data_IF_751329645136
#
_entry.id   IF_751329645136
#
_cell.length_a   1.000
_cell.length_b   1.000
_cell.length_c   1.000
_cell.angle_alpha   90.00
_cell.angle_beta   90.00
_cell.angle_gamma   90.00
#
_symmetry.space_group_name_H-M   'P 1'
#
loop_
_entity.id
_entity.type
_entity.pdbx_description
1 polymer ?
#
# COMPACT_ATOMS: atom_id res chain seq x y z
N UNK A 1 6.60 -28.15 -6.39
CA UNK A 1 7.05 -26.98 -5.64
C UNK A 1 6.98 -25.64 -6.83
N UNK A 2 6.42 -24.24 -6.41
CA UNK A 2 6.76 -23.31 -7.32
C UNK A 2 8.20 -22.52 -7.28
N UNK A 3 8.71 -21.81 -8.33
CA UNK A 3 9.87 -21.33 -7.79
C UNK A 3 9.94 -19.96 -6.97
N UNK A 4 10.66 -19.79 -6.38
CA UNK A 4 10.71 -18.44 -5.35
C UNK A 4 10.18 -16.99 -6.04
N UNK A 5 10.71 -17.31 -7.10
CA UNK A 5 9.88 -16.00 -7.88
C UNK A 5 8.49 -15.62 -8.38
N UNK A 6 7.70 -17.17 -8.47
CA UNK A 6 6.22 -16.67 -8.63
C UNK A 6 5.76 -16.98 -7.39
N UNK A 7 6.28 -17.21 -6.51
CA UNK A 7 5.50 -17.41 -4.73
C UNK A 7 5.80 -15.85 -4.48
N UNK A 8 6.97 -15.22 -4.53
CA UNK A 8 6.72 -13.45 -4.66
C UNK A 8 6.12 -12.64 -5.52
N UNK A 9 5.75 -13.36 -6.76
CA UNK A 9 4.19 -12.32 -7.51
C UNK A 9 3.42 -12.32 -7.08
N UNK A 10 2.61 -14.04 -6.43
CA UNK A 10 1.81 -14.35 -5.92
C UNK A 10 1.14 -14.02 -5.02
N UNK A 11 2.25 -13.58 -3.92
CA UNK A 11 2.23 -12.78 -2.73
C UNK A 11 1.89 -11.06 -2.72
N UNK A 12 2.75 -10.60 -3.96
CA UNK A 12 2.79 -9.27 -4.31
C UNK A 12 1.08 -9.05 -4.96
N UNK A 13 0.58 -9.97 -5.73
CA UNK A 13 -0.49 -10.35 -6.51
C UNK A 13 -2.30 -10.67 -5.08
N UNK A 14 -1.67 -11.33 -4.06
CA UNK A 14 -2.48 -11.48 -2.90
C UNK A 14 -2.82 -9.90 -2.17
N UNK A 15 -1.41 -9.47 -2.04
CA UNK A 15 -1.91 -7.97 -1.34
C UNK A 15 -2.88 -6.80 -2.31
N UNK A 16 -2.44 -7.08 -3.71
CA UNK A 16 -3.64 -6.43 -4.23
C UNK A 16 -5.07 -6.44 -4.36
N UNK A 17 -4.96 -7.86 -4.14
CA UNK A 17 -6.58 -8.83 -4.37
C UNK A 17 -6.87 -8.44 -3.03
N UNK A 18 -6.14 -8.44 -1.55
CA UNK A 18 -6.63 -8.09 -0.10
C UNK A 18 -6.96 -6.58 -0.08
N UNK A 19 -6.12 -6.04 -0.52
CA UNK A 19 -7.21 -4.36 -0.72
C UNK A 19 -8.28 -4.12 -1.50
N UNK A 20 -8.00 -5.12 -2.43
CA UNK A 20 -9.15 -4.67 -3.72
C UNK A 20 -10.58 -5.46 -3.00
N UNK A 21 -10.79 -6.38 -1.95
CA UNK A 21 -11.63 -6.88 -0.58
C UNK A 21 -11.67 -6.16 -0.01
N UNK A 22 -11.46 -4.40 0.16
CA UNK A 22 -11.67 -3.32 1.08
C UNK A 22 -13.27 -3.50 1.76
N UNK A 23 -12.93 -3.67 3.53
CA UNK A 23 -14.21 -3.60 4.16
C UNK A 23 -13.98 -2.77 5.45
N UNK A 24 -12.43 -2.29 5.12
CA UNK A 24 -11.89 -1.51 6.99
C UNK A 24 -10.64 -1.26 6.33
N UNK A 25 -9.56 -0.58 7.25
CA UNK A 25 -8.30 -0.40 7.17
C UNK A 25 -7.17 -1.75 7.49
N UNK A 26 -8.24 -2.70 8.19
CA UNK A 26 -7.40 -4.14 8.78
C UNK A 26 -7.53 -4.62 7.49
N UNK A 27 -8.25 -4.59 6.14
CA UNK A 27 -7.84 -5.66 5.19
C UNK A 27 -6.26 -5.64 4.52
N UNK A 28 -5.37 -4.47 5.23
CA UNK A 28 -3.85 -4.14 5.00
C UNK A 28 -3.22 -4.96 5.79
N UNK A 29 -3.94 -5.87 6.95
CA UNK A 29 -2.85 -6.61 7.33
C UNK A 29 -2.89 -8.18 7.08
N UNK A 30 -3.95 -8.25 5.70
CA UNK A 30 -3.68 -9.67 5.37
C UNK A 30 -2.52 -10.11 4.80
N UNK A 31 -2.03 -10.91 4.67
CA UNK A 31 -0.83 -11.58 3.75
C UNK A 31 0.30 -10.79 4.82
N UNK A 32 0.42 -10.19 6.06
CA UNK A 32 1.56 -10.50 6.78
C UNK A 32 2.14 -10.87 7.76
N UNK A 33 3.07 -10.86 8.51
CA UNK A 33 3.34 -11.55 9.65
C UNK A 33 2.87 -10.46 10.79
N UNK A 34 2.70 -11.10 11.70
CA UNK A 34 2.43 -10.83 13.15
C UNK A 34 3.40 -8.88 13.29
N UNK A 35 4.35 -9.03 13.11
CA UNK A 35 5.34 -8.45 13.39
C UNK A 35 5.55 -7.26 12.32
N UNK A 36 5.03 -7.31 11.59
CA UNK A 36 5.50 -6.04 9.81
C UNK A 36 5.68 -5.30 10.47
N UNK A 37 6.70 -4.66 9.59
CA UNK A 37 6.86 -3.14 9.76
C UNK A 37 6.27 -2.53 8.27
N UNK A 38 5.70 -1.40 8.36
CA UNK A 38 5.52 -0.15 7.36
C UNK A 38 5.68 0.88 7.17
N UNK A 39 6.01 1.60 5.80
CA UNK A 39 6.89 2.74 6.00
C UNK A 39 6.24 3.77 4.72
N UNK A 40 5.58 4.72 5.09
CA UNK A 40 5.08 5.81 4.39
C UNK A 40 5.89 6.37 3.85
N UNK A 41 6.03 6.98 2.35
CA UNK A 41 7.15 7.77 1.63
C UNK A 41 6.23 8.62 0.92
N UNK A 42 6.92 9.93 0.24
CA UNK A 42 7.86 10.66 1.36
C UNK A 42 8.04 11.25 2.56
N UNK A 43 8.56 11.25 3.40
CA UNK A 43 8.63 11.78 4.95
C UNK A 43 8.35 13.45 5.09
N UNK A 44 7.41 13.46 4.19
CA UNK A 44 7.05 14.86 4.55
C UNK A 44 6.68 15.80 5.41
N UNK A 45 6.04 17.03 6.30
CA UNK A 45 5.19 17.00 7.09
C UNK A 45 4.24 16.45 7.61
N UNK A 46 3.17 16.25 6.59
CA UNK A 46 1.88 15.57 6.60
C UNK A 46 2.15 14.07 6.12
N UNK A 47 3.21 13.21 6.65
CA UNK A 47 3.61 11.88 7.02
C UNK A 47 4.52 11.71 7.82
N UNK A 48 4.57 12.89 9.33
CA UNK A 48 6.26 12.77 9.75
C UNK A 48 5.68 11.86 11.02
N UNK A 49 4.86 10.45 10.57
CA UNK A 49 5.52 9.87 11.69
C UNK A 49 6.62 9.01 11.84
N UNK A 50 6.78 8.36 12.40
CA UNK A 50 7.84 7.29 12.69
C UNK A 50 8.56 6.44 11.51
N UNK A 51 9.61 6.23 11.53
CA UNK A 51 10.34 5.54 10.55
C UNK A 51 9.69 4.71 9.58
N UNK A 52 8.98 3.47 10.78
CA UNK A 52 8.45 1.99 10.49
C UNK A 52 6.84 1.91 11.79
N UNK A 53 6.07 1.63 11.40
CA UNK A 53 5.15 1.69 11.92
C UNK A 53 4.44 0.10 11.93
N UNK A 54 4.30 -0.50 13.14
CA UNK A 54 3.95 -1.73 13.38
C UNK A 54 2.08 -1.76 12.60
N UNK A 55 1.64 -3.35 12.24
CA UNK A 55 0.50 -3.20 12.07
C UNK A 55 -0.54 -2.33 12.59
N UNK A 56 -0.76 -2.76 13.99
CA UNK A 56 -1.55 -1.69 14.55
C UNK A 56 -2.14 0.27 14.13
N UNK A 57 -0.30 0.40 14.22
CA UNK A 57 -0.40 1.87 13.58
C UNK A 57 -0.76 2.52 12.42
N UNK A 58 -0.48 1.22 11.22
CA UNK A 58 -0.54 1.36 10.28
C UNK A 58 -2.21 1.51 9.82
N UNK A 59 -2.96 0.65 10.38
CA UNK A 59 -4.69 0.75 10.42
C UNK A 59 -4.72 1.72 11.18
N UNK A 60 -4.32 2.58 12.10
CA UNK A 60 -4.85 3.72 12.87
C UNK A 60 -4.73 4.96 12.11
N UNK A 61 -3.46 4.84 10.90
CA UNK A 61 -3.47 5.53 10.07
C UNK A 61 -4.22 6.07 8.97
N UNK A 62 -4.76 4.58 8.84
CA UNK A 62 -5.76 4.52 6.99
C UNK A 62 -6.68 5.14 7.97
N UNK A 63 -7.68 4.60 9.06
CA UNK A 63 -8.39 5.23 9.23
C UNK A 63 -8.58 6.66 9.29
N UNK A 64 -7.29 7.10 9.98
CA UNK A 64 -7.26 8.85 10.11
C UNK A 64 -6.89 9.55 8.50
N UNK A 65 -6.72 8.75 7.64
CA UNK A 65 -5.99 9.86 6.43
C UNK A 65 -7.03 9.81 5.60
N UNK A 66 -7.84 8.74 5.30
CA UNK A 66 -9.03 8.21 4.39
C UNK A 66 -9.93 8.28 4.94
N UNK A 67 -11.20 8.91 6.03
CA UNK A 67 -12.10 8.35 6.64
C UNK A 67 -13.32 7.92 5.60
N UNK A 68 -14.34 6.74 5.67
CA UNK A 68 -15.45 6.52 5.01
C UNK A 68 -15.01 6.02 3.64
N UNK A 69 -13.78 5.58 3.79
CA UNK A 69 -13.34 4.61 2.19
C UNK A 69 -14.05 3.80 1.85
N UNK A 70 -14.55 4.06 0.74
CA UNK A 70 -15.64 2.77 0.15
C UNK A 70 -15.18 2.22 -1.10
N UNK A 71 -16.08 1.89 -2.12
CA UNK A 71 -15.47 1.26 -3.25
C UNK A 71 -14.31 1.06 -3.77
N UNK A 72 -13.29 0.79 -3.17
CA UNK A 72 -11.97 0.65 -3.34
C UNK A 72 -11.37 0.15 -4.09
N UNK A 73 -10.55 0.63 -5.04
CA UNK A 73 -9.74 -0.50 -5.98
C UNK A 73 -8.30 -0.39 -6.36
N UNK A 74 -7.52 -0.57 -6.19
CA UNK A 74 -6.08 -0.62 -6.34
C UNK A 74 -5.98 -1.44 -7.61
N UNK A 75 -4.94 -0.86 -9.02
CA UNK A 75 -4.85 -1.69 -10.06
C UNK A 75 -3.21 -1.33 -10.51
N UNK A 76 -2.72 -2.45 -10.45
CA UNK A 76 -0.96 -2.43 -10.78
C UNK A 76 -1.09 -2.21 -12.53
N UNK A 77 0.14 -1.15 -12.76
CA UNK A 77 0.37 -0.57 -13.53
C UNK A 77 1.38 -2.06 -14.74
N UNK A 78 1.09 -1.94 -15.43
CA UNK A 78 1.85 -3.35 -16.66
C UNK A 78 3.52 -2.58 -16.94
N UNK A 79 3.40 -1.17 -16.79
CA UNK A 79 4.68 -0.46 -17.25
C UNK A 79 4.76 0.79 -16.13
N UNK A 80 5.57 0.61 -15.34
CA UNK A 80 6.60 -0.58 -15.39
C UNK A 80 6.19 -1.37 -14.83
N UNK A 81 7.04 -3.18 -15.02
CA UNK A 81 6.32 -3.87 -14.79
C UNK A 81 7.03 -4.11 -13.50
N UNK A 82 5.93 -5.64 -12.63
CA UNK A 82 6.66 -5.57 -11.19
C UNK A 82 7.96 -6.22 -11.27
N UNK A 83 8.66 -5.70 -10.89
CA UNK A 83 10.37 -5.88 -10.23
C UNK A 83 9.77 -7.20 -9.05
N UNK A 84 11.13 -8.24 -9.66
CA UNK A 84 11.27 -9.11 -8.37
C UNK A 84 12.96 -9.32 -8.20
N UNK A 85 13.24 -9.11 -7.00
CA UNK A 85 14.35 -9.72 -6.59
C UNK A 85 14.06 -10.86 -5.64
N UNK A 86 14.66 -11.79 -5.84
CA UNK A 86 14.44 -13.09 -5.19
C UNK A 86 15.72 -13.63 -3.98
N UNK A 87 17.02 -12.98 -3.93
CA UNK A 87 17.98 -12.74 -3.27
C UNK A 87 17.61 -11.75 -2.20
N UNK A 88 16.70 -10.70 -2.36
CA UNK A 88 16.47 -9.82 -1.42
C UNK A 88 14.87 -10.54 -1.01
N UNK A 89 14.40 -11.45 -1.36
CA UNK A 89 12.99 -11.51 -1.64
C UNK A 89 11.95 -10.23 -1.79
N UNK A 90 12.27 -9.37 -2.17
CA UNK A 90 11.86 -8.47 -2.44
C UNK A 90 10.83 -8.36 -3.92
N UNK A 91 9.70 -7.30 -4.25
CA UNK A 91 8.59 -7.14 -5.13
C UNK A 91 8.53 -6.00 -4.85
N UNK A 92 9.18 -5.03 -6.19
CA UNK A 92 8.37 -3.60 -5.93
C UNK A 92 7.14 -3.56 -7.66
N UNK A 93 6.10 -2.78 -6.98
CA UNK A 93 4.97 -2.57 -8.07
C UNK A 93 4.69 -1.13 -8.01
N UNK A 94 4.19 -0.54 -9.15
CA UNK A 94 3.92 1.00 -9.09
C UNK A 94 1.97 0.57 -9.32
N UNK A 95 1.54 0.84 -9.00
CA UNK A 95 -0.23 0.84 -8.48
C UNK A 95 -0.82 2.34 -8.81
N UNK A 96 -2.21 2.19 -9.20
CA UNK A 96 -3.06 3.61 -8.91
C UNK A 96 -4.27 3.11 -8.44
N UNK A 97 -4.36 3.68 -7.33
CA UNK A 97 -5.42 3.20 -6.09
C UNK A 97 -6.33 4.50 -6.21
N UNK A 98 -7.97 4.10 -6.27
CA UNK A 98 -9.29 5.53 -6.44
C UNK A 98 -10.48 4.47 -5.29
N UNK A 99 -10.74 5.24 -4.42
CA UNK A 99 -11.93 5.25 -3.93
C UNK A 99 -13.07 6.50 -3.66
N UNK A 100 -14.07 5.96 -2.87
CA UNK A 100 -14.51 7.27 -2.36
C UNK A 100 -14.37 7.53 -0.64
N UNK A 101 -14.66 8.55 0.03
CA UNK A 101 -14.75 8.97 1.21
C UNK A 101 -15.50 9.82 1.51
N UNK A 102 -16.01 10.45 2.90
CA UNK A 102 -17.02 10.91 3.35
C UNK A 102 -16.04 12.33 2.98
N UNK A 103 -14.96 13.03 2.37
CA UNK A 103 -14.63 14.67 1.71
C UNK A 103 -14.60 14.11 0.23
N UNK A 104 -15.43 13.03 -0.63
CA UNK A 104 -15.46 13.32 -1.92
C UNK A 104 -14.32 12.33 -2.38
N UNK A 105 -14.15 12.26 -3.68
CA UNK A 105 -13.57 10.97 -4.35
C UNK A 105 -12.18 11.05 -3.76
N UNK A 106 -11.64 9.96 -3.83
CA UNK A 106 -9.94 9.63 -3.44
C UNK A 106 -9.54 9.10 -4.36
N UNK A 107 -8.11 9.39 -5.31
CA UNK A 107 -7.13 8.83 -5.63
C UNK A 107 -5.54 9.00 -5.82
N UNK A 108 -4.91 8.28 -6.31
CA UNK A 108 -3.42 8.57 -5.54
C UNK A 108 -2.73 6.93 -6.51
N UNK A 109 -1.37 7.87 -6.72
CA UNK A 109 -0.66 6.97 -7.54
C UNK A 109 0.32 6.55 -6.72
N UNK A 110 0.86 5.13 -6.84
CA UNK A 110 2.02 4.16 -5.52
C UNK A 110 2.83 3.61 -6.22
N UNK A 111 4.06 3.36 -5.77
CA UNK A 111 5.03 2.37 -5.64
C UNK A 111 4.96 2.26 -4.44
N UNK A 112 4.87 0.73 -4.33
CA UNK A 112 4.76 -0.37 -3.33
C UNK A 112 6.37 -1.40 -3.22
N UNK A 113 7.18 -1.50 -2.51
CA UNK A 113 8.19 -2.36 -2.40
C UNK A 113 8.10 -3.07 -1.17
N UNK A 114 7.32 -4.49 -1.27
CA UNK A 114 6.90 -5.54 -0.64
C UNK A 114 8.38 -6.53 -0.13
N UNK A 115 8.92 -6.51 0.87
CA UNK A 115 9.98 -7.65 1.88
C UNK A 115 9.11 -9.05 2.29
N UNK A 116 9.54 -10.19 1.87
CA UNK A 116 8.56 -11.23 2.22
C UNK A 116 9.66 -12.29 3.03
N UNK A 117 8.92 -12.64 4.02
CA UNK A 117 9.57 -14.22 4.61
C UNK A 117 10.49 -15.10 3.85
N UNK A 118 11.25 -16.17 4.43
CA UNK A 118 12.21 -16.77 3.73
C UNK A 118 11.60 -17.50 2.48
N UNK A 119 10.29 -18.24 3.07
CA UNK A 119 9.43 -19.25 2.04
C UNK A 119 8.43 -17.87 0.95
N UNK A 120 9.07 -16.89 1.40
CA UNK A 120 8.06 -16.08 0.09
C UNK A 120 6.76 -15.78 0.33
N UNK A 121 6.05 -16.24 0.86
CA UNK A 121 4.43 -16.10 2.04
C UNK A 121 3.04 -15.05 2.31
N UNK A 122 4.67 -14.61 3.00
CA UNK A 122 3.90 -13.66 4.10
C UNK A 122 4.89 -12.25 3.85
N UNK A 123 4.26 -10.88 4.14
CA UNK A 123 5.19 -9.80 3.99
C UNK A 123 5.80 -9.59 5.59
N UNK A 124 7.44 -9.01 5.73
CA UNK A 124 7.74 -9.08 6.76
C UNK A 124 8.10 -6.96 6.84
N UNK A 125 7.99 -6.28 5.75
CA UNK A 125 8.36 -5.20 5.29
C UNK A 125 7.78 -4.75 4.05
N UNK A 126 7.18 -3.86 4.27
CA UNK A 126 6.88 -2.46 2.98
C UNK A 126 6.98 -1.38 3.45
N UNK A 127 7.24 -0.72 2.04
CA UNK A 127 7.14 0.73 1.83
C UNK A 127 6.11 1.17 1.16
N UNK A 128 5.66 2.17 1.22
CA UNK A 128 4.48 2.84 0.17
C UNK A 128 5.29 3.90 0.18
N UNK A 129 4.91 4.13 -0.95
CA UNK A 129 6.00 5.60 -1.69
C UNK A 129 4.18 6.50 -2.44
N UNK A 130 4.01 7.04 -2.04
CA UNK A 130 2.47 8.44 -2.35
C UNK A 130 2.74 9.15 -2.89
N UNK A 131 2.09 10.08 -4.19
CA UNK A 131 1.94 11.28 -4.34
C UNK A 131 1.37 11.80 -2.95
N UNK A 132 2.32 12.84 -2.58
CA UNK A 132 2.37 13.13 -1.23
C UNK A 132 1.30 14.08 -1.43
N UNK A 133 1.61 15.11 -2.13
CA UNK A 133 0.69 16.24 -2.71
C UNK A 133 -0.81 15.82 -2.86
N UNK A 134 -1.64 14.94 -3.84
CA UNK A 134 -2.58 14.41 -3.48
C UNK A 134 -3.26 14.25 -2.13
N UNK A 135 -2.29 13.66 -1.50
CA UNK A 135 -3.01 13.39 0.19
C UNK A 135 -2.94 14.50 0.75
N UNK A 136 -2.42 15.39 0.45
CA UNK A 136 -2.03 16.95 1.52
C UNK A 136 -3.38 17.28 1.11
N UNK A 137 -3.12 17.66 -0.24
CA UNK A 137 -4.37 18.47 -0.90
C UNK A 137 -5.96 17.84 -0.71
N UNK A 138 -6.38 16.71 -0.54
CA UNK A 138 -7.33 15.99 0.00
C UNK A 138 -7.62 16.04 1.95
N UNK A 139 -6.70 15.74 2.24
CA UNK A 139 -6.94 15.76 3.79
C UNK A 139 -6.55 17.59 4.21
N UNK A 140 -6.39 18.46 3.11
CA UNK A 140 -6.76 19.86 3.67
C UNK A 140 -8.51 20.76 2.51
N UNK A 141 -8.92 19.26 1.82
CA UNK A 141 -10.09 19.51 1.08
C UNK A 141 -9.90 20.56 0.31
N UNK A 142 -8.90 20.92 -0.42
CA UNK A 142 -8.70 21.55 -1.90
C UNK A 142 -9.27 20.71 -2.77
N UNK A 143 -9.37 20.96 -4.32
CA UNK A 143 -10.16 20.15 -5.11
C UNK A 143 -9.00 19.11 -5.63
N UNK A 144 -9.42 17.95 -5.81
CA UNK A 144 -8.10 17.21 -6.64
C UNK A 144 -8.74 16.86 -7.98
N UNK A 145 -9.54 17.59 -8.73
CA UNK A 145 -10.51 16.91 -9.80
C UNK A 145 -9.63 17.62 -11.66
N UNK A 146 -8.75 18.14 -11.26
CA UNK A 146 -7.87 19.15 -11.97
C UNK A 146 -6.35 18.43 -12.31
N UNK A 147 -5.82 17.43 -11.72
CA UNK A 147 -4.67 17.22 -11.88
C UNK A 147 -4.50 15.52 -13.00
#
# INVERSE_FOLDING_TARGET
MACLRTVLANTALSFVANLNNYTGPEVFLNGRTPDALHTVLPRTAAFGGPPELPNEAVVGLLRGLVPGLRDWSLNMTDSPPMFIDEEQRMVSMHAFGQGMTDLGPYSNEYQFILITTEDGTLIERSWEIVDSLLVVDFVQGNSTEHR
#
